data_IF_524496258658
#
_entry.id   IF_524496258658
#
_cell.length_a   1.000
_cell.length_b   1.000
_cell.length_c   1.000
_cell.angle_alpha   90.00
_cell.angle_beta   90.00
_cell.angle_gamma   90.00
#
_symmetry.space_group_name_H-M   'P 1'
#
loop_
_entity.id
_entity.type
_entity.pdbx_description
1 polymer ?
#
# COMPACT_ATOMS: atom_id res chain seq x y z
N UNK A 1 0.68 -0.16 18.20
CA UNK A 1 -0.13 -1.09 18.20
C UNK A 1 -0.08 -1.25 16.47
N UNK A 2 0.00 -2.53 16.27
CA UNK A 2 0.21 -3.49 15.29
C UNK A 2 -1.47 -4.11 14.76
N UNK A 3 -1.87 -3.69 13.61
CA UNK A 3 -3.04 -4.64 12.98
C UNK A 3 -2.73 -5.76 12.12
N UNK A 4 -2.51 -7.01 12.09
CA UNK A 4 -2.64 -8.01 11.44
C UNK A 4 -3.51 -8.49 10.46
N UNK A 5 -3.60 -8.30 9.48
CA UNK A 5 -4.73 -8.80 8.71
C UNK A 5 -4.54 -9.93 7.34
N UNK A 6 -3.37 -10.37 8.06
CA UNK A 6 -3.14 -11.78 7.09
C UNK A 6 -4.31 -12.91 6.94
N UNK A 7 -4.84 -12.92 7.91
CA UNK A 7 -6.13 -14.13 8.11
C UNK A 7 -6.98 -13.62 7.88
N UNK A 8 -7.62 -12.51 8.60
CA UNK A 8 -8.55 -11.95 8.45
C UNK A 8 -9.19 -10.32 8.58
N UNK A 9 -9.44 -9.60 7.29
CA UNK A 9 -9.51 -8.35 7.26
C UNK A 9 -10.89 -7.97 5.96
N UNK A 10 -10.82 -6.52 5.86
CA UNK A 10 -11.31 -6.51 4.71
C UNK A 10 -10.61 -6.69 3.32
N UNK A 11 -11.65 -6.24 2.09
CA UNK A 11 -11.06 -5.94 1.02
C UNK A 11 -9.51 -5.11 0.53
N UNK A 12 -9.27 -4.05 1.11
CA UNK A 12 -8.00 -3.27 1.36
C UNK A 12 -6.70 -4.24 2.18
N UNK A 13 -6.89 -5.48 2.55
CA UNK A 13 -5.48 -6.43 2.63
C UNK A 13 -5.27 -6.75 1.29
N UNK A 14 -5.45 -6.68 0.75
CA UNK A 14 -4.84 -6.69 -0.98
C UNK A 14 -4.30 -5.60 -1.73
N UNK A 15 -4.48 -4.00 -1.51
CA UNK A 15 -3.61 -2.98 -1.80
C UNK A 15 -2.56 -3.57 -2.37
N UNK A 16 -1.55 -3.08 -3.04
CA UNK A 16 -0.41 -3.41 -3.19
C UNK A 16 0.23 -1.74 -3.04
N UNK A 17 2.22 -2.11 -2.83
CA UNK A 17 2.63 -1.04 -2.85
C UNK A 17 3.25 -0.31 -3.94
N UNK A 18 3.18 0.94 -4.03
CA UNK A 18 3.32 1.57 -5.20
C UNK A 18 4.58 3.11 -4.17
N UNK A 19 5.31 3.48 -5.20
CA UNK A 19 6.05 4.80 -4.94
C UNK A 19 5.10 6.07 -5.68
N UNK A 20 4.00 5.49 -6.28
CA UNK A 20 3.38 7.05 -6.97
C UNK A 20 1.81 5.94 -6.47
N UNK A 21 1.06 5.76 -5.65
CA UNK A 21 -0.05 5.70 -4.87
C UNK A 21 -1.13 6.42 -5.51
N UNK A 22 -2.03 5.47 -5.26
CA UNK A 22 -3.60 6.63 -5.79
C UNK A 22 -4.59 6.96 -4.27
N UNK A 23 -3.79 5.89 -3.14
CA UNK A 23 -4.25 5.58 -2.05
C UNK A 23 -3.43 6.17 -0.95
N UNK A 24 -4.17 6.81 0.45
CA UNK A 24 -2.75 6.77 1.32
C UNK A 24 -3.56 5.55 2.64
N UNK A 25 -2.65 5.24 3.29
CA UNK A 25 -3.24 4.59 4.60
C UNK A 25 -2.86 5.56 5.67
N UNK A 26 -4.41 6.04 6.62
CA UNK A 26 -4.65 6.61 7.16
C UNK A 26 -4.86 5.88 8.68
N UNK A 27 -4.61 6.48 9.93
CA UNK A 27 -5.48 6.33 11.00
C UNK A 27 -6.57 6.96 11.27
N UNK A 28 -7.58 6.53 12.05
CA UNK A 28 -8.68 7.34 12.54
C UNK A 28 -9.06 7.22 13.38
N UNK A 29 -9.61 8.06 14.00
CA UNK A 29 -10.80 8.07 15.32
C UNK A 29 -11.94 7.34 15.25
N UNK A 30 -12.38 6.30 16.02
CA UNK A 30 -13.81 5.62 15.53
C UNK A 30 -14.34 5.37 17.15
N UNK A 31 -14.52 6.90 17.60
CA UNK A 31 -14.83 6.39 19.06
C UNK A 31 -14.22 6.34 19.88
N UNK A 32 -14.11 5.02 20.94
CA UNK A 32 -12.79 4.90 21.90
C UNK A 32 -12.08 4.06 21.19
N UNK A 33 -12.10 3.81 20.09
CA UNK A 33 -11.24 2.71 19.07
C UNK A 33 -10.48 3.51 17.99
N UNK A 34 -9.36 3.09 17.85
CA UNK A 34 -8.26 3.71 16.49
C UNK A 34 -8.48 2.49 15.24
N UNK A 35 -9.30 2.94 14.39
CA UNK A 35 -8.59 2.29 12.87
C UNK A 35 -7.46 2.40 12.36
N UNK A 36 -7.28 1.69 11.12
CA UNK A 36 -6.77 2.31 9.74
C UNK A 36 -7.61 2.12 8.97
N UNK A 37 -7.91 2.92 8.17
CA UNK A 37 -8.43 3.49 6.52
C UNK A 37 -7.44 3.21 5.28
N UNK A 38 -8.00 2.97 4.37
CA UNK A 38 -7.38 3.14 2.75
C UNK A 38 -8.14 5.02 2.04
N UNK A 39 -7.70 5.77 2.25
CA UNK A 39 -7.99 6.52 1.34
C UNK A 39 -8.06 7.37 -0.02
N UNK A 40 -8.53 7.22 -0.57
CA UNK A 40 -7.85 7.68 -2.01
C UNK A 40 -7.71 8.77 -1.89
N UNK A 41 -6.53 9.03 -2.69
CA UNK A 41 -5.87 10.62 -3.02
C UNK A 41 -5.57 11.21 -4.11
N UNK A 42 -5.94 10.00 -5.40
CA UNK A 42 -5.79 10.95 -6.71
C UNK A 42 -7.36 10.36 -7.33
N UNK A 43 -7.83 10.73 -8.33
CA UNK A 43 -8.62 10.39 -9.41
C UNK A 43 -8.44 8.81 -9.50
N UNK A 44 -9.53 7.53 -9.20
CA UNK A 44 -9.50 6.60 -9.96
C UNK A 44 -9.98 6.20 -11.23
N UNK A 45 -9.62 5.78 -11.97
CA UNK A 45 -10.32 5.65 -13.52
C UNK A 45 -10.80 4.07 -13.24
N UNK A 46 -11.98 3.39 -13.87
CA UNK A 46 -12.27 2.36 -13.82
C UNK A 46 -10.84 0.90 -14.34
N UNK A 47 -10.65 -0.02 -13.59
CA UNK A 47 -9.98 -1.07 -14.02
C UNK A 47 -8.53 -0.80 -13.18
N UNK A 48 -8.23 0.58 -12.99
CA UNK A 48 -7.31 1.02 -11.95
C UNK A 48 -7.01 0.13 -10.79
N UNK A 49 -5.91 -0.31 -10.54
CA UNK A 49 -5.12 -0.79 -8.90
C UNK A 49 -5.29 0.37 -8.22
N UNK A 50 -6.08 0.06 -6.82
CA UNK A 50 -5.37 0.55 -5.29
C UNK A 50 -4.22 0.15 -4.76
N UNK A 51 -3.28 1.79 -4.87
CA UNK A 51 -1.79 0.88 -4.79
C UNK A 51 -1.94 2.25 -3.08
N UNK A 52 -0.63 1.85 -2.42
CA UNK A 52 -0.52 2.68 -0.94
C UNK A 52 0.86 2.66 -0.89
N UNK A 53 1.59 3.87 -0.01
CA UNK A 53 2.99 3.70 0.01
C UNK A 53 2.56 2.82 1.54
N UNK A 54 3.49 1.86 1.48
CA UNK A 54 4.36 1.22 2.59
C UNK A 54 5.11 1.30 3.12
N UNK A 55 6.27 2.18 2.98
CA UNK A 55 7.11 2.83 3.32
C UNK A 55 8.73 2.06 2.33
N UNK A 56 9.78 2.21 3.31
CA UNK A 56 11.06 1.81 2.87
C UNK A 56 11.51 0.04 3.55
N UNK A 57 10.43 0.37 4.16
CA UNK A 57 10.83 -1.11 4.77
C UNK A 57 10.43 -2.33 4.20
N UNK A 58 10.53 -2.88 3.20
CA UNK A 58 9.63 -4.00 2.66
C UNK A 58 10.77 -5.16 2.25
N UNK A 59 9.79 -6.11 2.61
CA UNK A 59 10.19 -7.86 2.83
C UNK A 59 10.15 -8.28 1.15
N UNK A 60 9.70 -7.52 0.22
CA UNK A 60 9.60 -7.79 -1.16
C UNK A 60 10.32 -6.68 -1.92
N UNK A 61 11.16 -7.21 -3.06
CA UNK A 61 11.19 -6.23 -3.93
C UNK A 61 10.38 -5.62 -4.60
N UNK A 62 9.89 -4.12 -4.45
CA UNK A 62 9.30 -3.40 -5.33
C UNK A 62 9.08 -3.36 -6.46
N UNK A 63 7.93 -3.75 -7.46
CA UNK A 63 7.67 -3.94 -8.93
C UNK A 63 6.85 -2.99 -9.10
N UNK A 64 5.92 -1.72 -8.64
CA UNK A 64 5.31 -0.75 -9.16
C UNK A 64 6.00 -0.32 -10.36
N UNK A 65 6.36 -0.25 -11.02
CA UNK A 65 6.82 -0.17 -12.46
C UNK A 65 6.77 1.93 -11.64
N UNK A 66 6.88 2.26 -11.00
CA UNK A 66 6.62 3.72 -11.43
C UNK A 66 8.27 4.38 -11.14
N UNK A 67 8.38 5.48 -12.16
CA UNK A 67 9.81 6.38 -12.36
C UNK A 67 10.22 6.87 -10.88
N UNK A 68 9.59 7.12 -10.06
CA UNK A 68 9.78 7.25 -8.71
C UNK A 68 9.95 6.28 -7.89
N UNK A 69 10.41 4.68 -8.40
CA UNK A 69 10.39 4.02 -7.25
C UNK A 69 11.99 3.93 -6.82
N UNK A 70 11.96 3.84 -5.46
CA UNK A 70 13.52 3.58 -5.12
C UNK A 70 14.10 2.37 -5.42
N UNK A 71 13.33 1.39 -5.66
CA UNK A 71 13.67 -0.13 -5.67
C UNK A 71 13.75 -0.35 -7.62
N UNK A 72 13.49 0.93 -8.31
CA UNK A 72 13.75 0.26 -9.52
C UNK A 72 15.13 0.03 -10.22
N UNK A 73 15.90 -0.09 -9.58
CA UNK A 73 17.49 -0.62 -10.44
C UNK A 73 16.90 -2.54 -9.63
N UNK A 74 16.77 -2.26 -9.10
CA UNK A 74 16.55 -3.89 -8.52
C UNK A 74 14.94 -4.49 -8.71
N UNK A 75 13.86 -3.77 -9.59
CA UNK A 75 12.69 -4.74 -9.95
C UNK A 75 13.08 -6.24 -10.66
N UNK A 76 13.65 -6.23 -11.39
CA UNK A 76 13.95 -7.60 -12.30
C UNK A 76 14.58 -8.30 -11.32
N UNK A 77 15.48 -8.31 -10.19
CA UNK A 77 15.91 -8.99 -8.88
C UNK A 77 14.52 -10.06 -8.51
N UNK A 78 15.18 -11.52 -8.00
CA UNK A 78 14.37 -12.01 -6.72
C UNK A 78 14.03 -11.19 -5.77
N UNK A 79 12.95 -11.64 -5.07
CA UNK A 79 12.72 -11.30 -3.31
C UNK A 79 13.84 -11.79 -2.62
N UNK A 80 13.98 -11.18 -1.44
CA UNK A 80 15.15 -11.94 -0.49
C UNK A 80 14.78 -12.84 -0.02
#
# INVERSE_FOLDING_TARGET
>A
MAINAERMGGLMRFANHSFDPVAKVVEVGNGRRTTVVVVTTKRIRRGQEITADYGDDLWFVCRCGSAECRHRAIQGCCDP
#
